data_IF_157310915142
#
_entry.id   IF_157310915142
#
_cell.length_a   1.000
_cell.length_b   1.000
_cell.length_c   1.000
_cell.angle_alpha   90.00
_cell.angle_beta   90.00
_cell.angle_gamma   90.00
#
_symmetry.space_group_name_H-M   'P 1'
#
loop_
_entity.id
_entity.type
_entity.pdbx_description
1 polymer ?
#
# COMPACT_ATOMS: atom_id res chain seq x y z
N UNK A 1 -1.77 -3.42 -24.45
CA UNK A 1 -0.76 -4.37 -25.45
C UNK A 1 0.00 -5.49 -23.96
N UNK A 2 -0.10 -6.78 -23.82
CA UNK A 2 -0.29 -7.25 -22.76
C UNK A 2 1.21 -7.21 -21.83
N UNK A 3 2.10 -6.61 -22.22
CA UNK A 3 3.33 -6.15 -21.66
C UNK A 3 2.75 -4.30 -21.00
N UNK A 4 3.00 -4.24 -19.88
CA UNK A 4 2.64 -3.30 -19.00
C UNK A 4 2.84 -2.26 -19.42
N UNK A 5 2.00 -1.16 -19.80
CA UNK A 5 2.65 0.27 -20.38
C UNK A 5 4.18 0.65 -19.41
N UNK A 6 4.91 -0.07 -19.34
CA UNK A 6 5.81 1.01 -18.57
C UNK A 6 6.83 2.35 -19.11
N UNK A 7 7.20 2.87 -18.13
CA UNK A 7 7.75 4.33 -18.42
C UNK A 7 9.78 3.38 -18.60
N UNK A 8 9.82 4.26 -19.79
CA UNK A 8 10.94 3.93 -20.02
C UNK A 8 11.93 5.45 -20.08
N UNK A 9 13.43 5.56 -19.84
CA UNK A 9 14.04 6.33 -19.28
C UNK A 9 15.39 6.52 -20.24
N UNK A 10 15.78 6.63 -21.16
CA UNK A 10 17.60 6.84 -21.51
C UNK A 10 17.61 7.72 -22.69
N UNK A 11 18.69 7.74 -23.06
CA UNK A 11 19.15 8.53 -24.48
C UNK A 11 18.65 7.85 -25.94
N UNK A 12 18.95 8.92 -26.87
CA UNK A 12 18.69 8.31 -28.30
C UNK A 12 20.01 7.75 -28.69
N UNK A 13 21.08 7.20 -27.98
CA UNK A 13 21.62 6.22 -27.86
C UNK A 13 22.58 5.85 -26.41
N UNK A 14 22.95 4.77 -26.16
CA UNK A 14 23.49 4.69 -24.76
C UNK A 14 23.91 5.66 -24.32
N UNK A 15 25.15 5.86 -25.13
CA UNK A 15 26.04 7.42 -25.15
C UNK A 15 25.47 8.52 -24.77
N UNK A 16 24.23 8.89 -24.91
CA UNK A 16 23.48 9.50 -24.42
C UNK A 16 22.75 9.93 -22.95
N UNK A 17 22.15 8.76 -22.83
CA UNK A 17 21.72 7.81 -21.49
C UNK A 17 21.90 9.07 -20.45
N UNK A 18 20.98 9.54 -19.57
CA UNK A 18 21.60 10.68 -18.80
C UNK A 18 21.86 9.88 -17.71
N UNK A 19 21.40 8.06 -17.34
CA UNK A 19 21.76 7.55 -16.00
C UNK A 19 23.53 6.94 -16.26
N UNK A 20 24.00 7.25 -17.41
CA UNK A 20 24.98 6.38 -17.85
C UNK A 20 26.44 7.42 -17.87
N UNK A 21 25.96 8.90 -18.15
CA UNK A 21 26.38 9.96 -18.42
C UNK A 21 26.51 10.61 -16.28
N UNK A 22 25.49 10.18 -15.84
CA UNK A 22 25.67 10.83 -14.64
C UNK A 22 25.15 9.40 -13.73
N UNK A 23 26.01 8.83 -13.45
CA UNK A 23 25.28 7.30 -12.13
C UNK A 23 24.61 8.40 -10.82
N UNK A 24 24.70 9.28 -10.70
CA UNK A 24 23.70 9.95 -9.23
C UNK A 24 22.66 10.26 -9.91
N UNK A 25 22.20 10.16 -10.79
CA UNK A 25 20.81 10.30 -11.03
C UNK A 25 20.29 8.97 -10.85
N UNK A 26 20.90 7.66 -10.95
CA UNK A 26 19.70 6.44 -10.75
C UNK A 26 19.73 6.27 -9.27
N UNK A 27 21.37 7.14 -8.53
CA UNK A 27 20.70 7.18 -6.86
C UNK A 27 19.90 8.05 -6.49
N UNK A 28 19.79 9.27 -7.11
CA UNK A 28 18.55 9.93 -6.93
C UNK A 28 17.37 9.16 -6.54
N UNK A 29 17.32 8.53 -8.22
CA UNK A 29 15.81 7.71 -7.96
C UNK A 29 15.81 6.90 -7.04
N UNK A 30 16.59 5.88 -6.98
CA UNK A 30 16.57 5.17 -5.91
C UNK A 30 16.10 5.91 -4.21
N UNK A 31 17.00 6.85 -4.05
CA UNK A 31 16.63 7.17 -2.78
C UNK A 31 15.24 7.73 -2.74
N UNK A 32 15.37 8.78 -3.75
CA UNK A 32 13.75 9.05 -3.43
C UNK A 32 12.30 8.55 -3.45
N UNK A 33 12.79 7.46 -4.67
CA UNK A 33 11.46 6.51 -4.16
C UNK A 33 11.89 5.51 -2.81
N UNK A 34 13.04 5.61 -2.32
CA UNK A 34 12.67 4.86 -0.65
C UNK A 34 12.12 5.67 0.34
N UNK A 35 12.11 6.76 0.41
CA UNK A 35 11.96 7.91 0.80
C UNK A 35 10.71 8.25 0.85
N UNK A 36 9.84 8.17 -0.72
CA UNK A 36 8.65 8.58 -0.86
C UNK A 36 7.39 7.42 -1.26
N UNK A 37 7.23 6.55 -0.10
CA UNK A 37 6.15 5.53 -0.99
C UNK A 37 5.22 5.30 -1.85
N UNK A 38 4.72 6.44 -2.04
CA UNK A 38 3.45 6.91 -2.52
C UNK A 38 4.17 6.61 -4.44
N UNK A 39 5.31 6.54 -4.46
CA UNK A 39 5.69 6.92 -6.21
C UNK A 39 5.74 5.31 -6.18
N UNK A 40 5.71 4.71 -5.24
CA UNK A 40 5.90 3.11 -5.64
C UNK A 40 4.18 2.28 -5.89
N UNK A 41 3.57 3.00 -4.58
CA UNK A 41 2.19 2.27 -4.58
C UNK A 41 0.76 3.59 -5.82
N UNK A 42 1.01 4.60 -5.40
CA UNK A 42 -0.12 5.15 -6.38
C UNK A 42 -0.38 4.37 -7.48
N UNK A 43 0.56 4.52 -8.31
CA UNK A 43 0.42 4.52 -9.49
C UNK A 43 0.52 2.34 -9.67
N UNK A 44 1.19 1.84 -9.16
CA UNK A 44 1.02 0.29 -9.41
C UNK A 44 -0.26 -0.43 -9.24
N UNK A 45 -0.36 -1.43 -10.22
CA UNK A 45 -1.49 -2.43 -9.77
C UNK A 45 -1.91 -2.96 -8.71
N UNK A 46 -2.23 -4.05 -9.18
CA UNK A 46 -3.08 -4.78 -7.36
C UNK A 46 -2.03 -5.51 -6.98
N UNK A 47 -1.21 -6.26 -7.97
CA UNK A 47 -0.36 -7.43 -7.21
C UNK A 47 0.46 -6.37 -7.46
N UNK A 48 1.01 -6.32 -5.69
CA UNK A 48 2.06 -5.66 -5.17
C UNK A 48 3.11 -5.66 -3.85
N UNK A 49 4.00 -5.55 -3.64
CA UNK A 49 5.07 -6.62 -2.49
C UNK A 49 5.99 -7.11 -2.60
N UNK A 50 6.79 -7.96 -2.03
CA UNK A 50 8.13 -8.31 -2.31
C UNK A 50 8.48 -9.34 -3.42
N UNK A 51 7.11 -10.09 -3.61
CA UNK A 51 6.93 -11.26 -4.50
C UNK A 51 6.01 -10.21 -6.22
N UNK A 52 5.85 -9.52 -6.19
CA UNK A 52 5.32 -9.16 -7.08
C UNK A 52 5.98 -8.39 -8.55
N UNK A 53 5.45 -7.89 -9.35
CA UNK A 53 6.03 -7.65 -10.73
C UNK A 53 6.85 -6.32 -10.78
N UNK A 54 7.09 -6.18 -9.89
CA UNK A 54 8.05 -5.06 -9.80
C UNK A 54 8.25 -4.37 -8.22
N UNK A 55 9.02 -5.65 -7.50
CA UNK A 55 8.97 -4.93 -6.10
C UNK A 55 10.17 -3.97 -5.73
N UNK A 56 10.29 -3.25 -5.03
CA UNK A 56 10.89 -2.04 -4.00
C UNK A 56 12.16 -2.78 -3.34
N UNK A 57 13.63 -2.32 -3.72
CA UNK A 57 14.31 -2.56 -3.33
C UNK A 57 14.65 -3.20 -1.74
N UNK A 58 13.43 -2.19 -1.15
CA UNK A 58 13.63 -2.51 0.49
C UNK A 58 12.33 -3.01 0.91
N UNK A 59 11.43 -4.05 -0.15
CA UNK A 59 10.92 -4.78 0.38
C UNK A 59 11.54 -6.74 -0.42
N UNK A 60 11.85 -7.33 1.32
CA UNK A 60 11.94 -8.64 1.18
C UNK A 60 13.38 -9.31 1.57
N UNK A 61 14.16 -8.38 1.59
CA UNK A 61 15.42 -8.59 2.29
C UNK A 61 16.25 -7.51 3.13
N UNK A 62 16.03 -7.40 4.43
CA UNK A 62 16.77 -6.66 6.01
C UNK A 62 18.23 -6.41 5.35
N UNK A 63 18.53 -7.11 4.79
CA UNK A 63 20.25 -6.08 4.51
C UNK A 63 20.25 -5.14 2.95
N UNK A 64 19.63 -5.28 2.72
CA UNK A 64 19.33 -4.77 0.99
C UNK A 64 19.58 -3.20 1.16
N UNK A 65 18.76 -2.84 2.26
CA UNK A 65 19.33 -1.14 2.77
C UNK A 65 20.74 -0.87 3.09
N UNK A 66 21.68 -1.71 3.53
CA UNK A 66 22.81 -1.71 3.98
C UNK A 66 23.75 -1.58 3.10
N UNK A 67 23.52 -3.03 2.26
CA UNK A 67 24.03 -2.82 0.72
C UNK A 67 24.24 -2.01 -0.27
N UNK A 68 22.87 -1.37 -0.20
CA UNK A 68 22.78 -0.84 -1.34
C UNK A 68 23.74 0.96 -0.73
N UNK A 69 23.81 1.26 0.55
CA UNK A 69 24.25 2.37 1.02
C UNK A 69 25.83 2.50 0.88
N UNK A 70 26.54 1.18 0.92
CA UNK A 70 28.08 0.84 0.85
C UNK A 70 28.39 0.92 -0.83
N UNK A 71 27.07 0.44 -1.59
CA UNK A 71 27.33 0.91 -3.24
C UNK A 71 26.89 1.91 -3.44
N UNK A 72 25.71 3.03 -2.96
CA UNK A 72 25.94 4.75 -3.04
C UNK A 72 27.60 5.30 -2.96
N UNK A 73 28.53 4.80 -1.77
CA UNK A 73 29.38 5.76 -1.87
C UNK A 73 30.40 4.96 -3.04
N UNK A 74 29.97 4.24 -3.55
CA UNK A 74 31.15 3.77 -4.84
C UNK A 74 30.57 4.74 -6.33
N UNK A 75 29.62 5.31 -5.83
CA UNK A 75 29.06 6.14 -7.47
C UNK A 75 30.03 7.45 -7.56
N UNK A 76 30.68 7.66 -8.29
CA UNK A 76 31.58 9.18 -8.25
C UNK A 76 30.29 10.37 -8.49
N UNK A 77 31.05 11.52 -8.03
CA UNK A 77 30.22 12.85 -8.01
C UNK A 77 30.54 12.92 -9.40
N UNK A 78 29.44 13.83 -10.37
CA UNK A 78 29.45 14.43 -11.69
C UNK A 78 29.10 13.15 -12.67
N UNK A 79 29.98 13.50 -13.81
CA UNK A 79 29.90 12.70 -15.53
C UNK A 79 31.15 11.33 -14.67
N UNK A 80 30.90 10.64 -15.58
CA UNK A 80 31.24 9.48 -15.85
C UNK A 80 31.64 9.13 -16.98
N UNK A 81 32.98 8.65 -17.26
CA UNK A 81 33.73 8.30 -18.42
C UNK A 81 33.46 6.59 -18.47
N UNK A 82 32.85 5.90 -17.30
CA UNK A 82 32.71 4.38 -16.98
C UNK A 82 31.12 4.31 -17.72
N UNK A 83 30.47 4.36 -18.34
CA UNK A 83 29.31 3.54 -18.81
C UNK A 83 28.39 2.33 -17.20
N UNK A 84 29.53 1.53 -17.29
CA UNK A 84 29.24 0.40 -16.60
C UNK A 84 29.19 0.28 -15.72
N UNK A 85 29.59 1.39 -15.14
CA UNK A 85 30.03 1.56 -13.14
C UNK A 85 28.72 1.37 -12.55
N UNK A 86 27.58 2.25 -13.03
CA UNK A 86 26.14 2.24 -12.68
C UNK A 86 25.44 1.12 -12.22
N UNK A 87 25.18 0.39 -13.67
CA UNK A 87 24.55 -1.01 -13.55
C UNK A 87 25.22 -1.86 -12.66
N UNK A 88 26.80 -2.21 -12.72
CA UNK A 88 27.58 -3.01 -12.17
C UNK A 88 27.76 -2.83 -10.51
N UNK A 89 27.37 -1.68 -10.12
CA UNK A 89 27.30 -1.35 -8.49
C UNK A 89 25.50 -1.80 -8.29
N UNK A 90 24.38 -1.32 -9.29
CA UNK A 90 23.52 -1.59 -8.60
C UNK A 90 22.59 -3.01 -9.36
N UNK A 91 23.41 -3.89 -9.89
CA UNK A 91 22.37 -4.49 -10.95
C UNK A 91 22.27 -6.25 -9.70
N UNK A 92 22.97 -6.00 -8.65
CA UNK A 92 22.58 -7.14 -7.34
C UNK A 92 21.72 -6.35 -6.18
N UNK A 93 21.27 -5.54 -6.68
CA UNK A 93 20.60 -4.64 -5.32
C UNK A 93 19.13 -4.50 -6.00
N UNK A 94 19.13 -4.35 -6.94
CA UNK A 94 17.95 -3.86 -7.77
C UNK A 94 17.34 -4.90 -8.39
N UNK A 95 17.27 -5.45 -7.94
CA UNK A 95 16.46 -7.49 -7.97
C UNK A 95 15.32 -7.76 -7.38
N UNK A 96 14.34 -8.46 -8.03
CA UNK A 96 13.27 -8.99 -7.34
C UNK A 96 13.80 -10.59 -5.84
N UNK A 97 13.16 -11.24 -5.06
CA UNK A 97 13.71 -11.84 -4.08
C UNK A 97 14.43 -13.37 -4.96
N UNK A 98 13.95 -13.52 -5.99
CA UNK A 98 14.68 -14.43 -6.63
C UNK A 98 15.87 -14.30 -8.01
N UNK A 99 16.17 -13.12 -7.21
CA UNK A 99 17.79 -12.47 -8.17
C UNK A 99 17.40 -11.72 -9.82
N UNK A 100 16.35 -11.57 -10.13
CA UNK A 100 15.92 -11.29 -11.43
C UNK A 100 15.84 -9.78 -11.82
N UNK A 101 16.36 -9.15 -11.99
CA UNK A 101 16.41 -7.72 -12.60
C UNK A 101 15.29 -6.96 -13.37
N UNK A 102 14.85 -7.85 -14.35
CA UNK A 102 13.67 -7.51 -15.07
C UNK A 102 12.09 -7.44 -14.57
N UNK A 103 12.15 -8.05 -13.10
CA UNK A 103 11.00 -7.96 -12.17
C UNK A 103 11.59 -6.70 -10.92
N UNK A 104 12.46 -6.19 -10.98
CA UNK A 104 12.87 -4.91 -10.09
C UNK A 104 11.86 -3.77 -10.24
N UNK A 105 11.14 -2.82 -9.34
CA UNK A 105 10.25 -1.47 -9.89
C UNK A 105 11.72 -0.76 -10.60
N UNK A 106 13.02 -0.56 -10.37
CA UNK A 106 14.18 -0.29 -11.10
C UNK A 106 14.93 -1.33 -11.88
N UNK A 107 14.09 -1.08 -13.26
CA UNK A 107 14.29 -2.57 -14.09
C UNK A 107 15.85 -1.85 -14.68
N UNK A 108 16.77 -2.29 -14.63
CA UNK A 108 18.22 -2.40 -15.00
C UNK A 108 18.69 -3.30 -16.57
N UNK A 109 17.85 -4.05 -16.84
CA UNK A 109 18.06 -5.19 -17.52
C UNK A 109 19.07 -4.34 -18.90
N UNK A 110 18.18 -3.59 -19.24
CA UNK A 110 18.86 -3.14 -20.43
C UNK A 110 19.78 -1.90 -20.11
N UNK A 111 20.05 -1.72 -18.88
CA UNK A 111 21.13 -0.46 -18.84
C UNK A 111 22.32 -0.56 -19.37
N UNK A 112 23.06 -1.36 -18.99
CA UNK A 112 24.71 -1.95 -19.02
C UNK A 112 25.19 -3.05 -18.93
N UNK A 113 24.10 -3.68 -19.25
CA UNK A 113 24.07 -5.23 -18.66
C UNK A 113 25.86 -5.78 -19.13
N UNK A 114 26.70 -6.82 -18.51
CA UNK A 114 27.53 -7.15 -18.73
C UNK A 114 27.71 -8.54 -20.36
N UNK A 115 26.25 -9.07 -20.15
CA UNK A 115 26.76 -10.43 -20.57
C UNK A 115 26.06 -10.27 -21.87
N UNK A 116 25.45 -8.99 -22.28
CA UNK A 116 24.95 -8.92 -24.02
C UNK A 116 24.84 -7.65 -24.14
N UNK A 117 25.32 -7.70 -25.97
CA UNK A 117 24.98 -6.20 -26.58
C UNK A 117 23.55 -5.64 -26.16
N UNK A 118 22.81 -6.42 -26.66
CA UNK A 118 21.42 -6.10 -26.43
C UNK A 118 20.66 -5.72 -25.05
N UNK A 119 21.50 -5.66 -24.00
CA UNK A 119 21.25 -5.55 -22.71
C UNK A 119 21.98 -4.05 -22.17
N UNK A 120 22.48 -3.27 -23.27
CA UNK A 120 23.43 -2.11 -23.57
C UNK A 120 23.01 -1.14 -24.22
N UNK A 121 21.78 -0.58 -23.15
CA UNK A 121 21.05 0.34 -24.35
C UNK A 121 20.89 1.33 -23.75
N UNK A 122 21.35 1.49 -22.25
CA UNK A 122 21.26 3.03 -21.59
C UNK A 122 19.93 2.97 -21.06
N UNK A 123 19.13 2.31 -21.10
CA UNK A 123 17.85 2.23 -20.19
C UNK A 123 17.26 2.20 -18.86
N UNK A 124 16.60 2.87 -18.37
CA UNK A 124 15.82 2.35 -17.06
C UNK A 124 14.66 2.47 -17.18
N UNK A 125 13.77 1.09 -16.90
CA UNK A 125 12.23 0.95 -17.11
C UNK A 125 11.55 1.20 -15.41
N UNK A 126 10.79 1.76 -14.93
CA UNK A 126 10.17 1.87 -14.32
C UNK A 126 8.87 1.22 -14.17
N UNK A 127 8.86 -0.07 -13.87
CA UNK A 127 7.55 -1.28 -14.01
C UNK A 127 7.28 -1.22 -12.69
N UNK A 128 7.20 -0.31 -11.66
CA UNK A 128 6.27 0.59 -10.73
C UNK A 128 5.06 0.68 -10.99
N UNK A 129 5.21 1.47 -12.57
CA UNK A 129 4.15 2.45 -13.01
C UNK A 129 2.73 1.52 -14.38
N UNK A 130 1.61 0.98 -13.98
CA UNK A 130 0.86 0.28 -14.69
C UNK A 130 0.32 1.25 -15.56
N UNK A 131 -0.07 0.86 -16.72
CA UNK A 131 -0.73 1.33 -17.38
C UNK A 131 -2.08 2.02 -17.05
N UNK A 132 -2.71 3.32 -16.70
CA UNK A 132 -3.49 4.06 -16.37
C UNK A 132 -4.43 3.57 -17.40
N UNK A 133 -6.11 3.68 -16.80
CA UNK A 133 -7.31 3.58 -18.03
C UNK A 133 -7.42 4.82 -18.51
N UNK A 134 -6.66 6.38 -18.72
CA UNK A 134 -6.97 7.47 -20.08
C UNK A 134 -5.34 7.69 -19.84
N UNK A 135 -5.48 8.52 -21.55
CA UNK A 135 -3.96 9.08 -21.65
C UNK A 135 -3.35 9.78 -21.22
N UNK A 136 -4.47 10.80 -20.68
CA UNK A 136 -3.94 12.26 -19.68
C UNK A 136 -3.22 11.59 -18.28
N UNK A 137 -4.21 10.73 -18.07
CA UNK A 137 -3.50 10.43 -16.62
C UNK A 137 -2.00 10.06 -17.33
N UNK A 138 -1.99 8.88 -18.38
CA UNK A 138 -0.45 8.67 -19.21
C UNK A 138 0.51 9.92 -18.76
N UNK A 139 -0.03 10.67 -19.75
CA UNK A 139 0.57 12.33 -19.51
C UNK A 139 1.74 12.89 -18.29
N UNK A 140 0.48 12.82 -17.39
CA UNK A 140 0.84 12.98 -16.03
C UNK A 140 1.87 12.28 -15.27
N UNK A 141 1.62 10.97 -15.55
CA UNK A 141 3.07 10.10 -15.09
C UNK A 141 4.39 10.46 -15.70
N UNK A 142 4.37 10.61 -17.20
CA UNK A 142 5.38 10.71 -17.83
C UNK A 142 6.04 12.47 -17.43
N UNK A 143 5.20 13.18 -16.92
CA UNK A 143 5.54 14.96 -16.71
C UNK A 143 6.12 14.59 -15.75
N UNK A 144 5.37 13.69 -14.87
CA UNK A 144 6.14 13.26 -13.36
C UNK A 144 7.87 12.96 -12.90
N UNK A 145 7.91 11.90 -13.88
CA UNK A 145 9.43 11.28 -14.20
C UNK A 145 10.15 12.57 -14.92
N UNK A 146 9.69 12.76 -16.09
CA UNK A 146 10.22 14.28 -16.88
C UNK A 146 10.95 14.92 -15.81
N UNK A 147 9.62 15.43 -14.55
CA UNK A 147 10.24 16.59 -13.82
C UNK A 147 11.05 16.41 -12.87
N UNK A 148 11.06 14.92 -12.51
CA UNK A 148 12.21 14.29 -11.58
C UNK A 148 13.59 13.98 -12.10
N UNK A 149 13.88 13.57 -13.46
CA UNK A 149 14.55 14.03 -13.99
C UNK A 149 15.18 15.44 -14.03
N UNK A 150 14.60 16.40 -14.37
CA UNK A 150 15.27 17.93 -14.23
C UNK A 150 15.52 18.10 -12.68
N UNK A 151 14.74 17.68 -12.30
CA UNK A 151 15.25 18.23 -11.06
C UNK A 151 16.45 17.68 -9.86
N UNK A 152 16.33 16.23 -10.18
CA UNK A 152 17.51 15.44 -9.81
C UNK A 152 19.08 15.83 -10.69
N UNK A 153 18.81 15.91 -12.18
CA UNK A 153 19.72 16.78 -12.42
C UNK A 153 20.45 18.13 -12.12
N UNK A 154 19.56 18.86 -11.95
CA UNK A 154 19.90 19.93 -11.36
C UNK A 154 20.52 20.07 -9.65
N UNK A 155 20.24 19.20 -8.79
CA UNK A 155 20.16 18.77 -7.60
C UNK A 155 20.00 17.69 -7.32
N UNK A 156 21.11 16.78 -7.34
CA UNK A 156 21.15 15.29 -7.13
C UNK A 156 20.46 15.25 -5.72
N UNK A 157 19.80 13.92 -5.28
CA UNK A 157 19.52 13.14 -4.14
C UNK A 157 20.11 12.47 -3.34
N UNK A 158 21.14 12.97 -2.55
CA UNK A 158 21.74 11.89 -1.44
C UNK A 158 21.63 12.08 -0.32
N UNK A 159 20.47 11.57 0.05
CA UNK A 159 20.13 11.73 1.73
C UNK A 159 20.14 9.59 2.12
N UNK A 160 20.93 10.00 3.48
CA UNK A 160 20.33 8.55 4.23
C UNK A 160 19.06 7.98 3.95
N UNK A 161 19.48 6.53 3.57
CA UNK A 161 17.77 5.68 3.43
C UNK A 161 17.30 5.30 4.80
N UNK A 162 15.94 5.59 4.60
CA UNK A 162 14.72 5.62 6.23
C UNK A 162 14.91 3.69 6.16
N UNK A 163 15.29 3.80 7.37
CA UNK A 163 14.22 1.90 8.09
C UNK A 163 13.37 2.14 8.15
N UNK A 164 12.62 1.92 7.19
CA UNK A 164 10.93 1.80 7.88
C UNK A 164 10.79 0.68 8.56
N UNK A 165 11.09 -0.34 8.25
CA UNK A 165 10.62 -2.09 8.78
C UNK A 165 8.94 -1.98 8.52
N UNK A 166 8.36 -2.47 9.24
CA UNK A 166 6.95 -2.82 8.94
C UNK A 166 6.23 -1.88 8.80
N UNK A 167 6.42 -0.74 9.54
CA UNK A 167 5.80 0.98 8.78
C UNK A 167 5.57 1.24 7.57
N UNK A 168 6.31 0.20 6.32
CA UNK A 168 6.62 0.55 4.60
C UNK A 168 5.02 -0.22 4.71
N UNK A 169 4.36 -1.53 5.41
CA UNK A 169 3.64 -2.56 4.84
C UNK A 169 2.29 -1.73 5.59
N UNK A 170 2.23 -1.22 6.61
CA UNK A 170 1.54 -1.09 7.55
C UNK A 170 1.10 0.60 7.42
N UNK A 171 1.86 1.31 7.52
CA UNK A 171 1.53 2.89 6.99
C UNK A 171 1.49 3.25 5.72
N UNK A 172 2.62 2.97 4.86
CA UNK A 172 2.32 3.60 3.67
C UNK A 172 1.48 2.42 2.38
N UNK A 173 0.51 1.72 3.20
CA UNK A 173 -0.51 1.22 2.75
C UNK A 173 -1.70 1.58 2.70
N UNK A 174 -1.82 2.63 3.12
CA UNK A 174 -3.02 3.09 3.34
C UNK A 174 -3.17 4.79 2.51
N UNK A 175 -4.94 4.88 2.13
CA UNK A 175 -5.03 6.01 1.06
C UNK A 175 -4.25 7.39 1.65
N UNK A 176 -4.39 7.79 3.24
CA UNK A 176 -4.27 8.91 4.15
C UNK A 176 -3.00 9.18 3.93
N UNK A 177 -2.11 8.63 4.07
CA UNK A 177 -0.47 8.79 4.06
C UNK A 177 0.30 8.65 2.62
N UNK A 178 -0.44 7.70 2.04
CA UNK A 178 0.31 7.85 0.70
C UNK A 178 -0.33 9.32 -0.39
N UNK A 179 -1.68 9.45 0.44
CA UNK A 179 -1.62 11.08 -0.14
C UNK A 179 -0.95 12.06 0.35
N UNK A 180 -0.95 12.17 1.79
CA UNK A 180 0.09 13.01 2.25
C UNK A 180 1.44 12.70 1.70
N UNK A 181 2.41 11.51 1.78
CA UNK A 181 4.02 11.63 0.78
C UNK A 181 3.81 11.90 -0.34
N UNK A 182 2.95 11.64 -1.34
CA UNK A 182 2.60 12.37 -2.68
C UNK A 182 2.72 13.75 -3.07
N UNK A 183 1.91 14.32 -1.83
CA UNK A 183 1.82 16.03 -1.73
C UNK A 183 3.03 16.44 -1.03
N UNK A 184 4.17 15.39 -0.83
CA UNK A 184 5.56 16.15 -0.49
C UNK A 184 6.20 16.27 -1.36
N UNK A 185 6.10 15.06 -2.71
CA UNK A 185 6.71 15.19 -3.82
C UNK A 185 6.17 16.41 -4.58
N UNK A 186 5.15 16.90 -4.64
CA UNK A 186 4.59 17.80 -5.01
C UNK A 186 5.24 19.15 -4.52
N UNK A 187 5.82 19.45 -3.21
CA UNK A 187 5.67 20.38 -2.35
C UNK A 187 7.48 20.24 -2.94
N UNK A 188 8.07 19.47 -2.97
CA UNK A 188 9.38 19.42 -3.68
C UNK A 188 9.74 20.11 -4.67
N UNK A 189 8.38 19.19 -5.24
CA UNK A 189 9.16 19.72 -7.19
C UNK A 189 8.26 21.18 -7.11
N UNK A 190 7.86 21.94 -6.62
CA UNK A 190 7.54 23.50 -6.18
C UNK A 190 8.19 24.34 -5.95
N UNK A 191 9.12 23.61 -4.68
CA UNK A 191 10.38 24.37 -4.06
C UNK A 191 11.37 24.27 -5.06
N UNK A 192 11.59 23.38 -5.87
CA UNK A 192 12.32 23.12 -6.83
C UNK A 192 11.91 24.03 -8.19
N UNK A 193 11.05 25.06 -8.07
CA UNK A 193 10.85 25.74 -9.20
C UNK A 193 10.11 24.98 -10.08
N UNK A 194 9.47 23.74 -10.42
CA UNK A 194 8.09 22.92 -10.99
C UNK A 194 7.24 22.98 -10.23
N UNK A 195 5.92 24.28 -11.35
CA UNK A 195 4.83 24.19 -11.05
C UNK A 195 3.87 22.98 -10.92
N UNK A 196 4.49 21.85 -10.69
CA UNK A 196 3.61 20.63 -10.42
C UNK A 196 2.40 20.69 -9.85
N UNK A 197 1.38 20.26 -10.04
CA UNK A 197 0.21 20.22 -9.09
C UNK A 197 -0.50 19.37 -8.78
N UNK A 198 -0.71 19.08 -7.59
CA UNK A 198 -1.27 18.07 -6.76
C UNK A 198 -2.78 17.55 -7.19
N UNK A 199 -3.76 18.57 -8.08
CA UNK A 199 -4.65 17.96 -8.29
C UNK A 199 -4.53 17.62 -9.45
N UNK A 200 -3.83 17.03 -10.59
CA UNK A 200 -3.23 16.63 -11.53
C UNK A 200 -3.62 15.02 -11.23
N UNK A 201 -3.10 14.61 -9.43
CA UNK A 201 -2.64 13.16 -9.08
C UNK A 201 -4.05 12.87 -8.36
N UNK A 202 -5.55 13.61 -8.63
CA UNK A 202 -6.56 13.18 -7.65
C UNK A 202 -6.88 11.89 -8.56
N UNK A 203 -7.36 11.72 -10.01
CA UNK A 203 -7.66 10.78 -10.58
C UNK A 203 -6.48 9.24 -10.12
N UNK A 204 -5.47 9.47 -9.99
CA UNK A 204 -5.00 8.17 -9.54
C UNK A 204 -5.27 7.74 -7.99
N UNK A 205 -5.55 8.84 -7.43
CA UNK A 205 -5.88 8.44 -5.51
C UNK A 205 -7.36 7.86 -5.92
N UNK A 206 -7.92 8.16 -6.76
CA UNK A 206 -9.17 8.02 -6.79
C UNK A 206 -9.99 7.04 -7.26
N UNK A 207 -8.95 6.03 -8.70
CA UNK A 207 -8.30 4.88 -9.14
C UNK A 207 -8.04 4.04 -7.94
N UNK A 208 -6.58 4.65 -7.49
CA UNK A 208 -6.36 3.19 -6.73
C UNK A 208 -6.59 3.37 -5.07
N UNK A 209 -7.50 3.96 -5.02
CA UNK A 209 -8.41 3.99 -3.59
C UNK A 209 -9.81 4.12 -3.35
N UNK A 210 -10.19 3.22 -4.56
CA UNK A 210 -12.07 3.17 -4.58
C UNK A 210 -12.61 3.83 -3.29
N UNK A 211 -13.47 4.52 -3.18
CA UNK A 211 -14.57 4.71 -1.91
C UNK A 211 -16.00 3.31 -1.97
N UNK A 212 -16.11 2.99 -0.96
CA UNK A 212 -17.01 1.86 -0.84
C UNK A 212 -18.12 2.48 -0.22
N UNK A 213 -17.97 3.61 0.95
CA UNK A 213 -19.35 4.52 1.34
C UNK A 213 -19.13 5.04 2.78
N UNK A 214 -20.06 5.73 2.80
CA UNK A 214 -20.06 6.53 4.27
C UNK A 214 -21.24 6.77 4.67
N UNK A 215 -21.03 6.90 6.15
CA UNK A 215 -22.40 7.05 7.04
C UNK A 215 -21.92 8.07 8.03
N UNK A 216 -23.04 8.89 8.94
CA UNK A 216 -23.16 9.83 8.96
C UNK A 216 -24.00 9.59 10.53
N UNK A 217 -23.47 10.08 11.47
CA UNK A 217 -23.72 10.08 12.83
C UNK A 217 -23.78 10.86 13.74
N UNK A 218 -24.69 11.78 13.66
CA UNK A 218 -24.94 13.24 14.28
C UNK A 218 -23.85 13.89 13.19
N UNK A 219 -23.00 14.52 13.68
CA UNK A 219 -21.64 14.87 13.69
C UNK A 219 -19.85 14.30 12.96
N UNK A 220 -20.68 13.33 13.49
CA UNK A 220 -19.02 11.75 13.24
C UNK A 220 -19.30 11.32 11.55
N UNK A 221 -18.54 11.38 10.50
CA UNK A 221 -18.10 10.69 9.56
C UNK A 221 -17.50 9.54 9.71
N UNK A 222 -17.90 8.41 9.02
CA UNK A 222 -17.32 7.24 8.96
C UNK A 222 -17.24 7.17 7.61
N UNK A 223 -16.02 6.98 6.81
CA UNK A 223 -15.62 6.88 5.48
C UNK A 223 -15.17 5.54 5.47
N UNK A 224 -15.43 4.60 4.14
CA UNK A 224 -14.61 3.44 3.79
C UNK A 224 -14.24 3.31 2.80
N UNK A 225 -12.42 3.16 2.56
CA UNK A 225 -12.11 3.09 1.21
C UNK A 225 -11.32 1.81 1.18
N UNK A 226 -10.87 1.13 -0.17
CA UNK A 226 -10.21 0.37 -0.16
C UNK A 226 -8.40 0.69 -0.10
N UNK A 227 -7.73 -0.29 0.71
CA UNK A 227 -6.15 0.15 0.46
C UNK A 227 -5.62 -1.20 0.38
N UNK A 228 -4.38 -0.57 0.21
CA UNK A 228 -3.35 -1.68 -0.55
C UNK A 228 -3.03 -2.49 0.47
N UNK A 229 -3.01 -3.94 -0.06
CA UNK A 229 -2.48 -4.86 0.92
C UNK A 229 -1.66 -5.99 0.49
N UNK A 230 -0.12 -6.16 0.58
CA UNK A 230 0.69 -7.11 -0.63
C UNK A 230 0.29 -8.43 -0.87
N UNK A 231 -0.06 -9.14 -1.77
CA UNK A 231 -0.42 -10.37 -2.30
C UNK A 231 0.89 -11.27 -2.43
N UNK A 232 1.17 -12.40 -1.64
CA UNK A 232 2.51 -12.92 -1.60
C UNK A 232 2.54 -14.46 -2.56
N UNK A 233 3.37 -14.45 -3.58
CA UNK A 233 3.30 -15.90 -3.60
C UNK A 233 3.48 -16.80 -2.95
N UNK A 234 2.68 -17.88 -3.48
CA UNK A 234 2.80 -19.20 -2.55
C UNK A 234 4.26 -20.26 -2.98
N UNK A 235 4.26 -21.29 -2.24
CA UNK A 235 5.00 -22.36 -2.69
C UNK A 235 4.89 -22.74 -3.43
N UNK A 236 5.45 -23.73 -4.01
CA UNK A 236 4.95 -24.33 -4.95
C UNK A 236 4.19 -25.72 -5.32
N UNK A 237 3.45 -25.89 -6.20
CA UNK A 237 2.18 -26.77 -5.81
C UNK A 237 2.62 -27.64 -7.61
N UNK A 238 2.82 -29.26 -7.31
CA UNK A 238 3.02 -30.15 -8.09
C UNK A 238 1.66 -29.80 -9.01
N UNK A 239 1.38 -29.95 -10.09
CA UNK A 239 0.11 -30.38 -10.69
C UNK A 239 0.60 -31.42 -12.00
N UNK A 240 -0.25 -32.10 -12.55
CA UNK A 240 -0.39 -33.19 -13.30
C UNK A 240 0.41 -32.45 -14.80
N UNK A 241 0.58 -31.08 -15.09
CA UNK A 241 0.70 -30.43 -16.06
C UNK A 241 2.28 -29.24 -15.85
N UNK A 242 2.65 -29.68 -14.29
CA UNK A 242 4.12 -28.95 -14.32
C UNK A 242 3.88 -28.02 -12.86
N UNK A 243 5.13 -27.46 -12.69
CA UNK A 243 4.86 -26.56 -11.51
C UNK A 243 3.86 -25.28 -11.40
N UNK A 244 3.42 -25.01 -10.44
CA UNK A 244 2.64 -23.74 -10.55
C UNK A 244 2.50 -23.12 -8.86
N UNK A 245 3.03 -21.95 -9.05
CA UNK A 245 2.89 -21.19 -7.69
C UNK A 245 1.89 -20.04 -7.95
N UNK A 246 0.73 -19.93 -6.92
CA UNK A 246 -0.47 -19.08 -6.38
C UNK A 246 0.12 -17.76 -6.02
N UNK A 247 -0.67 -16.97 -6.36
CA UNK A 247 -0.74 -15.66 -5.46
C UNK A 247 -1.62 -15.66 -4.61
N UNK A 248 -1.36 -14.89 -3.13
CA UNK A 248 -2.14 -15.59 -2.50
C UNK A 248 -3.07 -14.28 -2.31
N UNK A 249 -4.40 -13.67 -2.84
CA UNK A 249 -5.04 -12.97 -2.98
C UNK A 249 -6.15 -12.59 -2.03
N UNK A 250 -6.66 -13.82 -1.37
CA UNK A 250 -7.51 -14.32 0.21
C UNK A 250 -7.52 -12.88 0.91
N UNK A 251 -6.60 -12.37 1.50
CA UNK A 251 -6.43 -10.98 2.35
C UNK A 251 -6.44 -9.82 1.31
N UNK A 252 -7.30 -8.62 1.77
CA UNK A 252 -7.57 -7.50 1.77
C UNK A 252 -7.38 -6.68 2.70
N UNK A 253 -7.39 -5.43 2.57
CA UNK A 253 -6.83 -4.34 3.65
C UNK A 253 -8.38 -2.72 2.91
N UNK A 254 -8.80 -2.90 3.71
CA UNK A 254 -9.27 -1.19 3.79
C UNK A 254 -8.82 0.06 4.59
N UNK A 255 -9.02 0.88 4.43
CA UNK A 255 -8.83 2.22 5.47
C UNK A 255 -10.15 2.55 5.82
N UNK A 256 -10.25 2.63 7.06
CA UNK A 256 -11.30 3.87 7.80
C UNK A 256 -10.99 4.83 8.41
N UNK A 257 -11.68 6.22 7.94
CA UNK A 257 -11.42 7.34 8.01
C UNK A 257 -12.81 7.77 8.98
N UNK A 258 -12.57 8.49 9.99
CA UNK A 258 -13.36 9.02 10.88
C UNK A 258 -13.35 10.31 11.20
N UNK A 259 -14.02 11.71 11.02
CA UNK A 259 -14.22 13.14 11.01
C UNK A 259 -15.24 13.16 12.27
N UNK A 260 -14.77 14.37 12.60
CA UNK A 260 -15.92 14.84 13.71
C UNK A 260 -15.74 14.22 15.05
N UNK A 261 -14.89 13.38 15.49
CA UNK A 261 -14.59 12.01 16.65
C UNK A 261 -13.92 13.20 17.64
N UNK A 262 -14.91 13.01 18.77
CA UNK A 262 -14.67 13.42 20.02
C UNK A 262 -13.43 12.42 20.55
N UNK A 263 -12.37 12.81 20.50
CA UNK A 263 -11.07 12.06 21.56
C UNK A 263 -11.49 11.75 23.12
N UNK A 264 -11.57 9.92 23.33
CA UNK A 264 -11.47 9.45 24.42
C UNK A 264 -13.12 9.33 24.68
N UNK A 265 -13.91 9.61 24.31
CA UNK A 265 -15.23 9.65 23.91
C UNK A 265 -16.33 8.42 23.26
N UNK A 266 -15.48 8.27 21.81
CA UNK A 266 -15.80 7.46 20.91
C UNK A 266 -15.00 6.70 20.86
N UNK A 267 -15.46 4.94 20.17
CA UNK A 267 -14.67 4.42 20.00
C UNK A 267 -15.44 3.64 18.34
N UNK A 268 -14.44 2.95 17.77
CA UNK A 268 -14.29 2.00 16.29
C UNK A 268 -14.27 1.10 16.33
N UNK A 269 -14.92 0.28 16.37
CA UNK A 269 -15.26 -1.50 16.68
C UNK A 269 -14.97 -2.06 14.95
N UNK A 270 -14.27 -2.96 14.55
CA UNK A 270 -15.15 -3.84 13.41
C UNK A 270 -14.80 -5.13 14.01
N UNK A 271 -15.95 -6.05 13.52
CA UNK A 271 -16.50 -7.28 14.14
C UNK A 271 -16.16 -7.32 15.32
N UNK A 272 -16.45 -6.08 17.00
CA UNK A 272 -16.11 -6.29 18.19
C UNK A 272 -14.84 -6.19 18.26
N UNK A 273 -13.91 -5.98 17.40
CA UNK A 273 -12.41 -5.54 17.71
C UNK A 273 -11.96 -3.85 17.50
N UNK A 274 -11.61 -3.44 18.57
CA UNK A 274 -11.17 -1.60 18.62
C UNK A 274 -10.40 -1.74 17.22
N UNK A 275 -10.76 -0.59 16.30
CA UNK A 275 -9.90 -0.36 15.40
C UNK A 275 -8.85 1.19 16.10
N UNK A 276 -7.71 0.39 15.63
CA UNK A 276 -6.58 1.52 16.25
C UNK A 276 -6.10 2.54 15.26
N UNK A 277 -7.71 3.68 15.71
CA UNK A 277 -7.41 5.46 15.21
C UNK A 277 -6.26 6.13 15.68
N UNK A 278 -5.68 6.61 14.23
CA UNK A 278 -4.71 7.34 14.06
C UNK A 278 -4.93 8.67 14.00
N UNK A 279 -4.33 9.61 14.75
CA UNK A 279 -4.21 10.70 14.23
C UNK A 279 -3.72 11.28 13.30
N UNK A 280 -4.72 12.32 12.30
CA UNK A 280 -4.04 12.91 11.10
C UNK A 280 -3.09 14.13 11.39
N UNK A 281 -3.55 15.25 12.08
CA UNK A 281 -2.57 15.91 11.91
C UNK A 281 -4.10 17.23 12.46
N UNK A 282 -5.22 16.94 11.85
CA UNK A 282 -6.20 17.66 11.99
C UNK A 282 -7.09 16.99 12.99
N UNK A 283 -7.49 17.98 13.80
CA UNK A 283 -8.81 17.96 14.79
C UNK A 283 -9.61 17.15 14.61
N UNK A 284 -10.20 16.28 15.54
CA UNK A 284 -11.31 15.24 15.30
C UNK A 284 -11.23 14.58 13.99
N UNK A 285 -10.22 14.15 13.53
CA UNK A 285 -9.69 13.47 12.14
C UNK A 285 -8.78 12.10 12.17
N UNK A 286 -9.82 10.94 12.27
CA UNK A 286 -8.65 9.78 12.70
C UNK A 286 -8.62 8.99 11.55
N UNK A 287 -7.71 7.67 11.04
CA UNK A 287 -7.64 7.16 9.87
C UNK A 287 -6.84 5.28 10.82
N UNK A 288 -7.26 4.32 10.49
CA UNK A 288 -6.59 3.06 10.55
C UNK A 288 -6.95 2.18 9.31
N UNK A 289 -6.07 1.27 9.16
CA UNK A 289 -6.31 0.00 8.17
C UNK A 289 -7.37 -0.88 9.20
N UNK A 290 -8.05 -1.67 8.26
CA UNK A 290 -8.44 -3.15 8.60
C UNK A 290 -8.24 -3.89 7.66
N UNK A 291 -6.95 -5.02 8.09
CA UNK A 291 -6.85 -6.11 7.27
C UNK A 291 -7.87 -7.54 7.84
N UNK A 292 -8.38 -8.20 6.67
CA UNK A 292 -8.92 -9.07 6.80
C UNK A 292 -8.80 -10.11 5.75
N UNK A 293 -9.48 -11.18 6.19
CA UNK A 293 -9.49 -12.60 4.76
C UNK A 293 -10.62 -12.13 4.35
N UNK A 294 -10.95 -11.73 3.53
CA UNK A 294 -11.82 -11.17 2.10
C UNK A 294 -12.74 -12.64 1.72
N UNK A 295 -11.65 -13.84 0.96
CA UNK A 295 -12.56 -15.19 0.83
C UNK A 295 -11.63 -16.68 1.46
N UNK A 296 -11.75 -17.31 1.05
CA UNK A 296 -11.25 -19.08 1.67
C UNK A 296 -10.71 -19.48 0.49
N UNK A 297 -9.55 -19.51 -0.29
CA UNK A 297 -9.42 -20.17 -1.12
C UNK A 297 -8.70 -21.62 -0.73
N UNK A 298 -8.71 -22.95 -1.13
CA UNK A 298 -7.65 -24.08 -0.12
C UNK A 298 -6.36 -23.62 -0.11
N UNK A 299 -5.90 -22.94 -1.21
CA UNK A 299 -4.18 -22.38 -1.52
C UNK A 299 -3.95 -21.22 -0.77
N UNK A 300 -3.75 -20.83 0.46
CA UNK A 300 -3.59 -19.55 1.33
C UNK A 300 -2.71 -20.02 2.05
N UNK A 301 -1.73 -18.44 3.00
CA UNK A 301 -0.94 -18.34 3.21
C UNK A 301 -1.60 -19.18 4.67
N UNK A 302 -3.13 -18.81 5.07
CA UNK A 302 -3.29 -18.98 6.14
C UNK A 302 -4.88 -19.66 5.90
N UNK A 303 -4.66 -21.00 4.98
CA UNK A 303 -5.73 -22.24 5.30
C UNK A 303 -7.15 -22.49 5.88
N UNK A 304 -6.64 -22.07 7.37
CA UNK A 304 -7.57 -22.54 8.11
C UNK A 304 -8.38 -21.46 8.36
N UNK A 305 -7.81 -20.30 8.23
CA UNK A 305 -8.80 -18.98 8.74
C UNK A 305 -9.98 -18.94 7.63
N UNK A 306 -11.17 -18.65 8.26
CA UNK A 306 -12.03 -18.43 7.25
C UNK A 306 -12.33 -16.93 6.71
N UNK A 307 -13.04 -16.72 5.90
CA UNK A 307 -13.53 -15.57 5.29
C UNK A 307 -14.50 -14.30 6.59
N UNK A 308 -13.64 -13.18 6.74
CA UNK A 308 -14.42 -12.07 8.15
C UNK A 308 -15.57 -11.17 7.09
N UNK A 309 -16.08 -11.63 6.12
CA UNK A 309 -17.15 -10.82 5.45
C UNK A 309 -18.60 -11.18 5.96
N UNK A 310 -19.48 -10.13 6.49
CA UNK A 310 -19.48 -9.02 6.40
C UNK A 310 -18.07 -8.30 7.58
N UNK A 311 -17.77 -7.09 7.15
CA UNK A 311 -17.30 -6.70 7.97
C UNK A 311 -18.26 -5.24 8.34
N UNK A 312 -18.52 -5.48 9.52
CA UNK A 312 -19.30 -4.50 10.61
C UNK A 312 -19.01 -3.50 11.78
N UNK A 313 -18.71 -2.28 10.91
CA UNK A 313 -18.54 -1.02 11.91
C UNK A 313 -19.10 -0.66 12.84
N UNK A 314 -19.13 -0.82 13.57
CA UNK A 314 -20.08 -0.06 15.38
C UNK A 314 -18.95 1.19 16.16
N UNK A 315 -19.74 2.14 16.20
CA UNK A 315 -19.27 3.82 16.85
C UNK A 315 -19.84 3.32 18.10
N UNK A 316 -18.81 3.24 19.41
CA UNK A 316 -19.71 2.97 20.79
C UNK A 316 -18.86 4.68 21.27
N UNK A 317 -20.42 5.18 22.13
CA UNK A 317 -20.09 5.61 23.33
C UNK A 317 -19.59 5.56 24.50
N UNK A 318 -18.84 5.79 25.20
CA UNK A 318 -17.83 4.77 26.37
C UNK A 318 -18.27 5.61 27.31
N UNK A 319 -19.25 6.68 27.13
CA UNK A 319 -19.73 7.33 28.26
C UNK A 319 -20.96 6.56 28.29
N UNK A 320 -22.13 6.03 27.79
CA UNK A 320 -22.94 5.84 27.75
C UNK A 320 -23.24 4.00 27.49
N UNK A 321 -21.81 3.83 26.97
CA UNK A 321 -21.83 2.02 26.72
C UNK A 321 -22.82 1.45 25.74
N UNK A 322 -22.86 2.85 24.73
CA UNK A 322 -24.16 2.16 24.19
C UNK A 322 -23.30 2.54 22.02
N UNK A 323 -23.68 1.54 21.44
CA UNK A 323 -23.87 1.54 19.94
C UNK A 323 -24.59 2.77 19.29
N UNK A 324 -23.69 4.46 19.30
CA UNK A 324 -24.48 5.37 18.23
C UNK A 324 -25.18 4.97 16.95
N UNK A 325 -24.69 3.95 16.37
CA UNK A 325 -24.69 3.57 14.99
C UNK A 325 -23.27 3.31 14.38
N UNK A 326 -23.35 2.72 12.42
CA UNK A 326 -22.29 2.26 12.24
C UNK A 326 -22.60 1.68 10.78
N UNK A 327 -21.92 1.10 9.70
CA UNK A 327 -22.11 0.45 8.97
C UNK A 327 -21.47 -0.79 8.61
N UNK A 328 -21.87 -1.44 7.74
CA UNK A 328 -21.37 -2.66 7.53
C UNK A 328 -20.83 -2.62 6.15
N UNK A 329 -19.85 -3.44 5.23
CA UNK A 329 -19.30 -3.70 4.06
C UNK A 329 -19.37 -5.46 3.49
N UNK A 330 -19.57 -5.81 2.39
CA UNK A 330 -19.46 -6.99 1.99
C UNK A 330 -18.34 -7.33 1.11
N UNK A 331 -17.51 -8.23 0.85
CA UNK A 331 -16.54 -8.56 0.05
C UNK A 331 -17.71 -8.60 -1.23
N UNK A 332 -18.48 -9.98 -0.87
CA UNK A 332 -19.43 -10.15 -2.22
C UNK A 332 -20.77 -9.14 -2.09
N UNK A 333 -21.43 -9.30 -3.08
CA UNK A 333 -22.82 -9.45 -3.46
C UNK A 333 -23.46 -9.76 -1.73
N UNK A 334 -24.50 -8.58 -0.97
CA UNK A 334 -24.84 -9.16 0.39
C UNK A 334 -25.56 -10.64 -0.20
N UNK A 335 -26.76 -10.62 -1.40
CA UNK A 335 -27.46 -11.96 -1.16
C UNK A 335 -26.57 -13.29 -1.88
N UNK A 336 -25.61 -13.44 -1.51
CA UNK A 336 -24.45 -14.33 -2.08
C UNK A 336 -24.30 -14.50 -3.37
N UNK A 337 -24.39 -13.67 -4.32
CA UNK A 337 -24.35 -13.74 -5.68
C UNK A 337 -23.05 -13.80 -6.06
N UNK A 338 -22.15 -14.14 -6.90
CA UNK A 338 -20.76 -14.27 -7.68
C UNK A 338 -21.34 -13.61 -9.30
N UNK A 339 -21.04 -12.55 -9.89
CA UNK A 339 -21.39 -12.19 -11.37
C UNK A 339 -20.63 -12.70 -12.45
N UNK A 340 -21.21 -13.65 -12.59
CA UNK A 340 -20.54 -14.61 -14.27
C UNK A 340 -20.08 -14.08 -15.25
N UNK A 341 -20.63 -12.54 -15.52
CA UNK A 341 -20.29 -11.26 -16.16
C UNK A 341 -19.18 -10.37 -15.75
N UNK A 342 -18.78 -9.77 -16.66
CA UNK A 342 -18.20 -8.48 -16.11
C UNK A 342 -19.28 -7.61 -16.59
N UNK A 343 -19.00 -6.24 -16.03
CA UNK A 343 -20.16 -5.53 -15.72
C UNK A 343 -19.92 -4.59 -17.47
N UNK A 344 -21.29 -4.10 -17.96
CA UNK A 344 -21.31 -4.07 -19.04
C UNK A 344 -20.81 -2.33 -19.55
N UNK A 345 -21.04 -1.84 -18.36
CA UNK A 345 -20.43 -0.07 -18.22
C UNK A 345 -19.74 0.03 -17.02
N UNK A 346 -19.51 1.32 -16.80
CA UNK A 346 -18.76 2.11 -15.96
C UNK A 346 -20.15 2.10 -14.60
N UNK A 347 -21.43 2.32 -14.68
CA UNK A 347 -22.39 2.31 -14.13
C UNK A 347 -22.97 1.21 -13.01
N UNK A 348 -22.68 -0.01 -14.15
CA UNK A 348 -22.93 -1.23 -13.37
C UNK A 348 -21.54 -1.45 -12.53
N UNK A 349 -20.80 -1.40 -13.02
CA UNK A 349 -19.38 -1.78 -11.96
C UNK A 349 -19.82 -0.65 -10.45
N UNK A 350 -19.65 0.50 -11.01
CA UNK A 350 -20.13 1.14 -10.01
C UNK A 350 -21.41 0.93 -8.47
N UNK A 351 -22.64 0.65 -9.45
CA UNK A 351 -24.06 -0.24 -8.32
C UNK A 351 -23.71 -1.42 -7.83
N UNK A 352 -22.44 -2.06 -8.49
CA UNK A 352 -22.16 -3.28 -7.85
C UNK A 352 -21.35 -3.20 -6.91
N UNK A 353 -20.58 -2.58 -6.56
CA UNK A 353 -19.69 -1.24 -5.35
C UNK A 353 -20.45 -1.15 -4.55
N UNK A 354 -21.64 -0.14 -4.36
CA UNK A 354 -22.31 0.87 -4.03
C UNK A 354 -23.49 -0.73 -3.40
N UNK A 355 -23.93 -1.38 -4.17
CA UNK A 355 -24.66 -2.39 -3.46
C UNK A 355 -23.92 -3.48 -2.40
N UNK A 356 -22.43 -3.18 -2.10
CA UNK A 356 -21.71 -3.86 -0.54
C UNK A 356 -21.12 -3.56 0.38
N UNK A 357 -21.86 -2.31 0.64
CA UNK A 357 -21.79 -0.90 1.41
C UNK A 357 -23.71 -1.19 2.29
N UNK A 358 -23.74 -1.04 3.47
CA UNK A 358 -24.91 -0.87 4.14
C UNK A 358 -24.92 -0.34 5.52
N UNK A 359 -25.79 0.85 5.82
CA UNK A 359 -26.02 2.01 7.04
C UNK A 359 -26.64 1.24 8.15
N UNK A 360 -27.41 0.10 7.80
CA UNK A 360 -28.17 -0.04 8.92
C UNK A 360 -28.13 -1.23 9.50
N UNK A 361 -27.30 -2.03 8.63
CA UNK A 361 -26.54 -3.14 8.98
C UNK A 361 -25.43 -2.90 10.23
N UNK A 362 -25.42 -2.52 11.36
CA UNK A 362 -24.76 -2.44 12.69
C UNK A 362 -25.60 -3.08 14.24
N UNK A 363 -24.69 -3.40 15.07
CA UNK A 363 -24.98 -3.52 16.51
C UNK A 363 -25.59 -2.03 16.94
N UNK A 364 -27.28 -2.90 17.27
CA UNK A 364 -28.14 -2.03 18.04
C UNK A 364 -28.29 -2.00 18.95
N UNK A 365 -28.45 -0.94 20.50
CA UNK A 365 -28.53 -1.02 21.70
C UNK A 365 -26.87 -1.48 22.30
N UNK A 366 -27.20 -1.97 23.76
CA UNK A 366 -25.98 -2.18 24.71
C UNK A 366 -25.06 -3.23 23.87
N UNK A 367 -23.86 -2.45 24.08
CA UNK A 367 -22.48 -3.41 23.20
C UNK A 367 -22.67 -4.48 24.35
N UNK A 368 -22.83 -5.97 23.76
CA UNK A 368 -22.14 -7.06 24.74
C UNK A 368 -20.94 -7.43 24.35
N UNK A 369 -19.86 -7.52 24.88
CA UNK A 369 -18.87 -8.11 24.15
C UNK A 369 -18.66 -9.46 23.95
N UNK A 370 -18.25 -10.03 23.05
CA UNK A 370 -18.13 -11.34 22.72
C UNK A 370 -17.68 -12.45 22.67
N UNK A 371 -18.05 -13.78 23.44
CA UNK A 371 -17.71 -14.16 24.40
C UNK A 371 -16.55 -15.43 23.32
N UNK A 372 -16.50 -15.49 22.27
CA UNK A 372 -15.78 -16.41 21.24
C UNK A 372 -14.25 -15.02 20.98
N UNK A 373 -14.40 -14.03 21.53
CA UNK A 373 -13.30 -13.04 21.17
C UNK A 373 -12.78 -12.90 23.12
N UNK A 374 -13.98 -13.01 24.17
CA UNK A 374 -13.61 -13.01 25.63
C UNK A 374 -13.33 -14.51 26.00
N UNK A 375 -12.39 -15.18 25.46
CA UNK A 375 -12.06 -16.22 26.40
C UNK A 375 -10.65 -16.10 27.63
N UNK A 376 -10.95 -14.83 27.92
CA UNK A 376 -10.55 -14.56 29.37
C UNK A 376 -11.49 -14.28 30.65
N UNK A 377 -11.62 -15.39 31.49
CA UNK A 377 -11.75 -15.55 32.76
C UNK A 377 -10.06 -15.42 33.06
N UNK A 378 -9.76 -14.21 32.56
CA UNK A 378 -8.92 -13.93 34.06
C UNK A 378 -8.42 -12.96 35.09
N UNK A 379 -7.97 -13.81 36.42
CA UNK A 379 -8.28 -12.79 37.36
C UNK A 379 -6.96 -11.76 37.23
N UNK A 380 -7.82 -10.59 37.86
CA UNK A 380 -7.48 -9.17 37.95
C UNK A 380 -6.63 -8.83 39.41
N UNK A 381 -5.24 -9.21 39.78
CA UNK A 381 -4.32 -8.70 40.53
C UNK A 381 -4.67 -7.47 41.05
N UNK A 382 -4.98 -6.55 40.36
CA UNK A 382 -4.67 -5.20 40.75
C UNK A 382 -6.46 -4.70 40.36
N UNK A 383 -7.43 -4.89 40.96
CA UNK A 383 -8.70 -4.37 40.63
C UNK A 383 -9.47 -3.12 40.10
N UNK A 384 -9.94 -3.68 39.10
CA UNK A 384 -11.44 -3.80 38.64
C UNK A 384 -11.43 -4.43 37.32
N UNK A 385 -12.30 -5.35 37.44
CA UNK A 385 -13.02 -6.10 36.27
C UNK A 385 -13.20 -4.97 35.02
N UNK A 386 -12.93 -5.43 34.21
CA UNK A 386 -13.49 -4.72 32.84
C UNK A 386 -14.91 -4.43 33.20
N UNK A 387 -15.24 -3.01 33.31
CA UNK A 387 -16.64 -2.64 33.51
C UNK A 387 -17.51 -2.89 32.16
N UNK A 388 -18.62 -3.20 32.11
CA UNK A 388 -19.28 -3.59 30.91
C UNK A 388 -19.26 -2.78 30.19
N UNK A 389 -19.57 -2.39 28.88
CA UNK A 389 -19.61 -1.81 27.70
C UNK A 389 -18.48 -1.25 27.28
N UNK A 390 -16.65 -1.12 27.51
CA UNK A 390 -15.90 -1.17 26.52
C UNK A 390 -15.01 -2.61 25.88
N UNK A 391 -14.89 -2.58 25.24
CA UNK A 391 -14.02 -3.59 24.52
C UNK A 391 -12.53 -3.71 24.91
N UNK A 392 -12.18 -4.61 25.40
CA UNK A 392 -10.84 -4.55 26.07
C UNK A 392 -10.16 -4.12 25.28
N UNK A 393 -8.82 -2.91 25.51
CA UNK A 393 -8.05 -2.48 24.75
C UNK A 393 -6.92 -3.51 24.46
N UNK A 394 -7.00 -3.68 22.90
CA UNK A 394 -6.08 -4.99 22.40
C UNK A 394 -4.68 -4.56 21.68
N UNK A 395 -3.82 -5.44 22.54
CA UNK A 395 -2.58 -4.77 22.84
C UNK A 395 -2.34 -4.38 20.96
N UNK A 396 -1.95 -3.34 20.83
CA UNK A 396 -1.66 -2.65 19.31
C UNK A 396 -0.37 -3.52 19.64
N UNK A 397 0.11 -4.12 18.80
CA UNK A 397 1.47 -5.23 18.03
C UNK A 397 2.27 -4.10 17.93
N UNK A 398 3.05 -3.82 18.63
CA UNK A 398 4.49 -3.15 18.49
C UNK A 398 4.74 -3.09 16.62
N UNK A 399 4.44 -4.06 16.09
CA UNK A 399 5.24 -3.67 14.56
C UNK A 399 3.84 -3.18 13.45
N UNK A 400 2.50 -3.29 13.88
CA UNK A 400 1.61 -2.99 12.81
C UNK A 400 0.65 -2.00 13.83
N UNK A 401 1.01 -1.17 14.25
CA UNK A 401 0.48 0.12 14.76
C UNK A 401 -1.00 0.76 14.26
N UNK A 402 -0.86 0.86 12.92
CA UNK A 402 -1.92 1.89 12.09
C UNK A 402 -3.18 0.61 11.92
N UNK A 403 -2.90 -0.83 11.75
CA UNK A 403 -3.79 -1.71 11.49
C UNK A 403 -4.57 -2.76 12.35
N UNK A 404 -5.34 -2.65 12.18
CA UNK A 404 -5.89 -3.77 12.86
C UNK A 404 -5.96 -5.16 11.80
N UNK A 405 -5.64 -6.44 12.23
CA UNK A 405 -5.82 -7.64 11.54
C UNK A 405 -6.51 -8.37 11.95
N UNK A 406 -7.81 -8.47 11.51
CA UNK A 406 -9.05 -9.54 11.71
C UNK A 406 -8.76 -11.15 12.35
N UNK A 407 -7.11 -11.78 11.71
CA UNK A 407 -6.51 -12.62 11.29
C UNK A 407 -6.01 -13.05 12.35
N UNK A 408 -5.51 -12.00 13.12
CA UNK A 408 -4.96 -12.70 14.54
C UNK A 408 -6.04 -12.36 15.07
N UNK A 409 -5.42 -13.45 16.49
CA UNK A 409 -6.50 -13.50 17.61
C UNK A 409 -6.43 -12.45 18.52
N UNK A 410 -7.37 -11.75 19.54
CA UNK A 410 -7.45 -10.88 20.13
C UNK A 410 -6.63 -11.33 21.43
N UNK A 411 -4.93 -9.95 21.68
CA UNK A 411 -4.43 -10.81 22.72
C UNK A 411 -5.10 -9.28 23.45
N UNK A 412 -5.01 -9.13 25.05
CA UNK A 412 -5.74 -8.46 25.74
C UNK A 412 -4.67 -7.87 27.01
N UNK A 413 -4.16 -7.21 26.83
CA UNK A 413 -3.55 -6.71 28.32
C UNK A 413 -3.69 -6.60 29.55
#
# INVERSE_FOLDING_TARGET
TGGGNHITLGGTTPADSPLLRRPDLLQSFVTYWQHHPSLSYLFSGAFVGPTSQAPRMDEGRDEMLFEMETAFRQIPDNISEQPWLIDRLMRNLLIDITGNTHRAEFCIDKLYAPNSATGRLGLLEFRGFEMPPHSRMSLVQALLIRTLVARFWKKPYKKPLVRWGTLLHDKFMLPHYIWQDIQEVVRDLREQGFPFQSSWLLPFEEFRFPHYGRVRLDDIEIELRWAIEPWHVLGEEVGSFGTARYVDSSVERLQVKVSGLTQGRYLLVCNGRRVPLRETGRQGEYVAGVRYKAWAPPSSLHPLIGSHSPLVFDLIDTWNGCSIGGCSYHVSHPGGRSYDTFPVNAFEAESRRVNRFDTLRHTQGVYTPRPDVDALREFFPHQFPPRPMAPPEEEIGNEYPHTLDLRRKPEYG
#
